data_IF_329090166938
#
_entry.id   IF_329090166938
#
_cell.length_a   1.000
_cell.length_b   1.000
_cell.length_c   1.000
_cell.angle_alpha   90.00
_cell.angle_beta   90.00
_cell.angle_gamma   90.00
#
_symmetry.space_group_name_H-M   'P 1'
#
loop_
_entity.id
_entity.type
_entity.pdbx_description
1 polymer ?
#
# COMPACT_ATOMS: atom_id res chain seq x y z
N UNK A 1 0.12 -21.10 -30.06
CA UNK A 1 -0.18 -19.75 -29.71
C UNK A 1 -0.03 -19.79 -28.34
N UNK A 2 1.27 -19.42 -27.91
CA UNK A 2 2.25 -19.50 -26.42
C UNK A 2 2.70 -18.50 -25.92
N UNK A 3 2.50 -16.99 -26.32
CA UNK A 3 3.25 -15.82 -26.33
C UNK A 3 2.41 -14.89 -25.62
N UNK A 4 1.11 -15.44 -24.54
CA UNK A 4 0.34 -14.66 -23.83
C UNK A 4 0.96 -14.74 -22.10
N UNK A 5 1.37 -15.77 -22.13
CA UNK A 5 2.13 -16.14 -20.45
C UNK A 5 3.36 -15.61 -19.67
N UNK A 6 4.15 -14.58 -20.44
CA UNK A 6 5.12 -13.84 -20.42
C UNK A 6 4.55 -12.46 -19.53
N UNK A 7 2.99 -11.99 -19.52
CA UNK A 7 2.68 -10.93 -19.21
C UNK A 7 1.57 -11.54 -18.11
N UNK A 8 1.64 -12.09 -17.18
CA UNK A 8 1.32 -12.50 -16.27
C UNK A 8 2.22 -12.93 -14.94
N UNK A 9 3.61 -13.35 -15.34
CA UNK A 9 4.11 -12.88 -13.98
C UNK A 9 4.80 -11.52 -13.47
N UNK A 10 4.53 -10.42 -14.29
CA UNK A 10 4.71 -8.98 -13.96
C UNK A 10 3.48 -8.41 -12.70
N UNK A 11 2.87 -8.84 -12.02
CA UNK A 11 1.50 -8.36 -11.82
C UNK A 11 2.02 -8.04 -10.00
N UNK A 12 3.26 -8.23 -9.42
CA UNK A 12 4.31 -7.82 -8.75
C UNK A 12 5.54 -6.90 -8.68
N UNK A 13 5.09 -6.04 -8.62
CA UNK A 13 6.43 -4.67 -8.50
C UNK A 13 6.79 -4.51 -7.06
N UNK A 14 7.75 -4.64 -6.72
CA UNK A 14 8.50 -4.03 -5.74
C UNK A 14 9.02 -2.78 -5.51
N UNK A 15 7.69 -2.23 -4.67
CA UNK A 15 7.89 -0.64 -4.58
C UNK A 15 8.35 -0.46 -3.18
N UNK A 16 9.17 1.02 -3.42
CA UNK A 16 9.68 1.54 -1.65
C UNK A 16 7.91 2.93 -1.60
N UNK A 17 7.77 2.23 -0.49
CA UNK A 17 6.63 2.91 0.50
C UNK A 17 6.81 4.25 0.50
N UNK A 18 6.35 5.25 -0.02
CA UNK A 18 7.01 6.98 -0.05
C UNK A 18 6.27 7.78 1.08
N UNK A 19 7.18 7.62 1.85
CA UNK A 19 6.83 8.46 3.77
C UNK A 19 5.86 9.48 3.55
N UNK A 20 4.51 9.89 2.42
CA UNK A 20 3.76 10.99 2.42
C UNK A 20 2.81 10.02 2.73
N UNK A 21 2.72 8.48 2.76
CA UNK A 21 1.57 7.67 2.92
C UNK A 21 1.35 7.49 4.91
N UNK A 22 0.66 8.87 5.22
CA UNK A 22 0.80 9.01 6.51
C UNK A 22 -0.81 8.10 7.37
N UNK A 23 -0.67 7.27 8.21
CA UNK A 23 -1.81 6.58 8.99
C UNK A 23 -2.74 8.10 9.19
N UNK A 24 -4.12 7.58 8.78
CA UNK A 24 -4.86 8.64 9.76
C UNK A 24 -4.74 8.78 11.33
N UNK A 25 -3.71 7.90 11.97
CA UNK A 25 -3.69 7.63 13.52
C UNK A 25 -2.93 9.29 13.79
N UNK A 26 -1.76 9.29 12.25
CA UNK A 26 -0.61 10.03 12.64
C UNK A 26 -1.12 11.69 12.01
N UNK A 27 -2.07 12.11 11.71
CA UNK A 27 -2.51 12.69 10.79
C UNK A 27 -2.94 14.31 11.47
N UNK A 28 -2.15 15.34 11.08
CA UNK A 28 -2.68 16.54 11.94
C UNK A 28 -4.01 17.20 10.76
N UNK A 29 -4.57 16.64 10.29
CA UNK A 29 -5.25 17.12 9.52
C UNK A 29 -6.74 17.13 10.33
N UNK A 30 -7.77 17.82 10.48
CA UNK A 30 -9.07 17.81 10.91
C UNK A 30 -9.87 16.60 9.84
N UNK A 31 -10.51 15.78 11.33
CA UNK A 31 -10.89 14.46 10.53
C UNK A 31 -11.92 15.12 9.20
N UNK A 32 -12.73 15.97 9.75
CA UNK A 32 -14.10 16.54 9.04
C UNK A 32 -13.57 17.18 7.53
N UNK A 33 -11.98 17.21 7.36
CA UNK A 33 -11.81 17.76 6.43
C UNK A 33 -12.04 16.86 5.18
N UNK A 34 -11.96 17.99 3.66
CA UNK A 34 -11.61 16.68 2.07
C UNK A 34 -10.54 16.27 2.65
N UNK A 35 -9.34 16.63 2.78
CA UNK A 35 -7.69 16.45 2.75
C UNK A 35 -7.65 15.01 3.85
N UNK A 36 -8.04 15.40 4.97
CA UNK A 36 -7.99 13.84 5.38
C UNK A 36 -8.59 12.64 5.62
N UNK A 37 -10.13 13.10 4.48
CA UNK A 37 -10.94 11.46 3.78
C UNK A 37 -9.92 11.48 2.61
N UNK A 38 -9.22 12.23 1.78
CA UNK A 38 -8.48 11.68 0.95
C UNK A 38 -6.57 11.19 0.89
N UNK A 39 -6.75 11.62 2.75
CA UNK A 39 -5.18 10.66 2.86
C UNK A 39 -5.67 9.26 3.34
N UNK A 40 -6.96 9.22 4.55
CA UNK A 40 -7.23 8.15 4.62
C UNK A 40 -7.90 6.67 3.51
N UNK A 41 -8.36 7.35 2.04
CA UNK A 41 -8.64 6.48 1.30
C UNK A 41 -7.01 6.26 0.50
N UNK A 42 -6.17 7.11 0.56
CA UNK A 42 -4.88 6.55 0.34
C UNK A 42 -4.24 5.78 0.73
N UNK A 43 -3.89 5.61 2.23
CA UNK A 43 -3.78 5.21 3.20
C UNK A 43 -4.11 3.76 3.00
N UNK A 44 -5.67 3.64 2.69
CA UNK A 44 -6.27 2.14 3.06
C UNK A 44 -6.10 1.57 1.51
N UNK A 45 -5.94 2.43 0.49
CA UNK A 45 -5.28 1.81 -0.69
C UNK A 45 -3.86 1.03 -0.66
N UNK A 46 -3.10 1.23 -0.04
CA UNK A 46 -1.76 0.91 -0.02
C UNK A 46 -1.57 -0.41 1.00
N UNK A 47 -2.59 -0.77 2.25
CA UNK A 47 -2.62 -1.45 3.19
C UNK A 47 -3.73 -2.56 2.31
N UNK A 48 -4.59 -2.11 1.71
CA UNK A 48 -5.11 -3.52 0.68
C UNK A 48 -4.04 -3.59 -0.20
N UNK A 49 -3.33 -2.52 -1.04
CA UNK A 49 -2.43 -3.98 -1.66
C UNK A 49 -1.04 -4.50 -0.85
N UNK A 50 -1.22 -4.35 0.03
CA UNK A 50 0.18 -5.18 0.99
C UNK A 50 -0.44 -6.30 1.39
N UNK A 51 -2.11 -6.04 1.89
CA UNK A 51 -2.96 -7.38 2.09
C UNK A 51 -3.08 -8.37 1.00
N UNK A 52 -3.13 -7.55 0.01
CA UNK A 52 -3.46 -8.46 -1.29
C UNK A 52 -2.26 -9.60 -1.58
N UNK A 53 -0.99 -8.83 -1.59
CA UNK A 53 0.37 -9.06 -1.86
C UNK A 53 1.08 -10.29 -0.83
N UNK A 54 1.01 -10.10 -0.05
CA UNK A 54 1.22 -11.35 1.37
C UNK A 54 0.14 -12.01 1.92
N UNK A 55 -0.92 -12.07 1.41
CA UNK A 55 -2.66 -12.87 2.23
C UNK A 55 -2.17 -12.98 2.96
N UNK A 56 -2.14 -11.62 3.93
CA UNK A 56 -2.14 -11.30 5.70
C UNK A 56 -3.45 -10.57 6.06
N UNK A 57 -3.36 -10.44 7.66
CA UNK A 57 -4.97 -9.91 8.01
C UNK A 57 -4.22 -8.45 7.62
N UNK A 58 -5.74 -7.77 7.68
CA UNK A 58 -5.45 -6.07 7.65
C UNK A 58 -4.47 -5.66 8.67
N UNK A 59 -3.97 -5.91 9.92
CA UNK A 59 -3.63 -5.64 11.06
C UNK A 59 -1.83 -5.33 10.61
N UNK A 60 -1.66 -7.09 9.80
CA UNK A 60 -0.26 -7.21 9.61
C UNK A 60 0.13 -6.27 8.30
N UNK A 61 -0.90 -6.40 7.21
CA UNK A 61 -0.44 -5.75 6.35
C UNK A 61 -0.30 -3.90 6.89
N UNK A 62 -0.69 -3.45 7.64
CA UNK A 62 -0.77 -2.16 8.17
C UNK A 62 0.57 -2.21 8.68
N UNK A 63 0.94 -3.10 9.68
CA UNK A 63 1.87 -3.55 10.55
C UNK A 63 3.76 -3.25 9.25
N UNK A 64 3.51 -4.25 8.12
CA UNK A 64 4.32 -4.01 7.22
C UNK A 64 4.36 -2.65 6.74
N UNK A 65 3.44 -2.70 6.52
CA UNK A 65 3.51 -1.08 5.25
C UNK A 65 3.99 -0.05 6.07
N UNK A 66 4.08 0.20 7.82
CA UNK A 66 4.69 1.17 8.70
C UNK A 66 6.13 1.03 8.50
N UNK A 67 6.54 -0.09 8.86
CA UNK A 67 8.05 -1.08 8.85
C UNK A 67 8.63 -0.35 7.57
N UNK A 68 8.72 -1.53 6.49
CA UNK A 68 8.74 -0.67 5.07
C UNK A 68 8.95 1.10 4.65
N UNK A 69 7.86 1.60 5.03
CA UNK A 69 7.92 2.89 4.77
C UNK A 69 8.87 3.41 5.98
N UNK A 70 9.31 3.10 7.12
CA UNK A 70 9.72 3.95 7.82
C UNK A 70 10.99 3.73 7.85
N UNK A 71 11.75 2.17 7.54
CA UNK A 71 13.26 1.95 6.90
C UNK A 71 13.39 2.46 5.65
N UNK A 72 12.25 2.49 4.78
CA UNK A 72 12.49 2.72 2.99
C UNK A 72 12.73 1.71 2.30
N UNK A 73 12.48 0.33 2.82
CA UNK A 73 12.59 -1.10 2.32
C UNK A 73 11.50 -1.40 1.37
N UNK A 74 11.79 -1.59 -0.12
CA UNK A 74 11.08 -1.82 -0.94
C UNK A 74 10.10 -3.40 -0.19
N UNK A 75 8.88 -3.11 -0.69
CA UNK A 75 7.98 -4.19 -0.25
C UNK A 75 7.03 -4.72 -1.73
N UNK A 76 6.56 -6.20 -1.99
CA UNK A 76 6.08 -6.57 -2.92
C UNK A 76 4.70 -5.77 -2.93
N UNK A 77 4.23 -5.48 -4.01
CA UNK A 77 2.83 -4.33 -4.03
C UNK A 77 2.31 -4.69 -5.43
N UNK A 78 1.04 -5.22 -5.36
CA UNK A 78 -0.15 -5.23 -6.34
C UNK A 78 -0.63 -4.12 -6.28
N UNK A 79 -0.47 -3.22 -7.66
CA UNK A 79 -1.40 -1.84 -7.78
C UNK A 79 -2.45 -2.41 -8.44
N UNK A 80 -3.62 -2.45 -7.86
CA UNK A 80 -4.72 -2.83 -8.32
C UNK A 80 -5.15 -1.70 -9.10
N UNK A 81 -5.60 -0.98 -10.31
CA UNK A 81 -5.78 0.06 -10.62
C UNK A 81 -7.24 0.42 -10.33
#
# INVERSE_FOLDING_TARGET
MDQLSLFSELDSTEMVIPADVISPLESNKSVKSRDFKKQQRRWSKYVKSVQDSHHCSWFDARKLLIEHRDNQVPIEMRLVE
#
